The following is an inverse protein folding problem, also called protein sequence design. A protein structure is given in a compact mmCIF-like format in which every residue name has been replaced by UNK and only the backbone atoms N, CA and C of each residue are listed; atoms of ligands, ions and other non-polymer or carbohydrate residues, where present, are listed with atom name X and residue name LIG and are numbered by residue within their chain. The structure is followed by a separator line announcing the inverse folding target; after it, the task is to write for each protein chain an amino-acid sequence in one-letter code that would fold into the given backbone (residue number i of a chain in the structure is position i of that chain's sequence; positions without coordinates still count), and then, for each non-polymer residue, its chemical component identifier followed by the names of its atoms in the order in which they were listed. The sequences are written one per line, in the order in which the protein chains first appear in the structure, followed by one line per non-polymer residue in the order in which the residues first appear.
data_IF_374207886480
#
_entry.id   IF_374207886480
#
_cell.length_a   1.000
_cell.length_b   1.000
_cell.length_c   1.000
_cell.angle_alpha   90.00
_cell.angle_beta   90.00
_cell.angle_gamma   90.00
#
_symmetry.space_group_name_H-M   'P 1'
#
loop_
_entity.id
_entity.type
_entity.pdbx_description
1 polymer ?
#
# COMPACT_ATOMS: atom_id res chain seq x y z
N UNK A 1 -27.82 7.73 37.94
CA UNK A 1 -28.37 7.49 36.14
C UNK A 1 -27.93 8.29 35.17
N UNK A 2 -26.99 9.60 35.73
CA UNK A 2 -26.54 9.82 34.83
C UNK A 2 -25.20 9.45 33.42
N UNK A 3 -25.06 8.53 34.27
CA UNK A 3 -23.47 8.11 33.62
C UNK A 3 -23.69 7.68 32.68
N UNK A 4 -24.55 6.74 31.89
CA UNK A 4 -24.58 5.52 31.11
C UNK A 4 -25.32 6.61 29.52
N UNK A 5 -25.64 7.51 29.77
CA UNK A 5 -25.82 8.32 28.69
C UNK A 5 -25.21 8.78 28.01
N UNK A 6 -23.92 9.54 28.64
CA UNK A 6 -22.21 9.74 28.24
C UNK A 6 -21.60 9.15 27.24
N UNK A 7 -21.14 7.35 27.98
CA UNK A 7 -20.94 6.75 27.41
C UNK A 7 -21.02 6.44 26.09
N UNK A 8 -22.59 6.15 25.49
CA UNK A 8 -22.55 5.69 24.25
C UNK A 8 -22.84 6.85 23.50
N UNK A 9 -22.66 8.43 23.79
CA UNK A 9 -22.60 9.31 22.51
C UNK A 9 -21.39 9.54 22.29
N UNK A 10 -20.29 8.89 22.98
CA UNK A 10 -18.64 8.96 22.37
C UNK A 10 -18.47 7.51 21.58
N UNK A 11 -19.39 6.25 21.99
CA UNK A 11 -18.90 5.44 20.71
C UNK A 11 -19.12 5.15 19.38
N UNK A 12 -20.17 6.28 19.03
CA UNK A 12 -20.53 6.58 17.93
C UNK A 12 -19.55 7.26 17.16
N UNK A 13 -18.76 8.28 17.19
CA UNK A 13 -17.48 8.79 16.49
C UNK A 13 -16.38 7.81 15.95
N UNK A 14 -16.12 6.79 17.37
CA UNK A 14 -15.33 6.11 17.04
C UNK A 14 -15.58 4.70 16.41
N UNK A 15 -16.82 4.13 16.06
CA UNK A 15 -17.02 3.56 15.45
C UNK A 15 -16.74 3.89 13.45
N UNK A 16 -16.82 5.01 13.69
CA UNK A 16 -16.91 5.92 12.35
C UNK A 16 -15.36 5.96 12.07
N UNK A 17 -14.33 6.34 13.51
CA UNK A 17 -12.97 6.27 13.41
C UNK A 17 -12.33 4.71 12.90
N UNK A 18 -12.65 3.73 13.19
CA UNK A 18 -12.00 2.62 12.60
C UNK A 18 -12.66 2.12 11.40
N UNK A 19 -13.89 2.50 11.09
CA UNK A 19 -13.67 2.50 9.80
C UNK A 19 -12.73 3.63 8.78
N UNK A 20 -12.01 4.83 9.49
CA UNK A 20 -11.59 5.18 9.04
C UNK A 20 -10.00 4.94 8.31
N UNK A 21 -9.42 4.01 8.66
CA UNK A 21 -8.65 3.08 8.48
C UNK A 21 -8.85 2.10 7.74
N UNK A 22 -10.48 1.71 7.22
CA UNK A 22 -10.49 0.38 5.84
C UNK A 22 -10.53 1.15 4.78
N UNK A 23 -10.99 2.75 4.94
CA UNK A 23 -12.02 3.37 4.37
C UNK A 23 -11.63 4.93 3.81
N UNK A 24 -10.57 5.08 2.82
CA UNK A 24 -9.75 6.46 2.86
C UNK A 24 -10.04 6.59 1.52
N UNK A 25 -10.72 7.06 1.27
CA UNK A 25 -10.34 8.41 -0.13
C UNK A 25 -11.74 8.53 -1.11
N UNK A 26 -12.28 9.90 -1.18
CA UNK A 26 -12.76 10.05 -3.05
C UNK A 26 -12.67 11.46 -2.90
N UNK A 27 -11.62 12.04 -3.84
CA UNK A 27 -11.29 13.32 -4.24
C UNK A 27 -12.62 14.47 -4.71
N UNK A 28 -12.20 15.84 -4.10
CA UNK A 28 -12.12 16.92 -4.72
C UNK A 28 -11.00 17.43 -4.70
N UNK A 29 -11.07 18.00 -5.89
CA UNK A 29 -10.17 18.95 -6.82
C UNK A 29 -9.79 19.72 -5.97
N UNK A 30 -8.55 19.65 -4.73
CA UNK A 30 -7.96 20.34 -3.74
C UNK A 30 -7.10 21.28 -4.74
N UNK A 31 -6.88 22.79 -4.84
CA UNK A 31 -5.91 23.01 -5.46
C UNK A 31 -4.67 22.69 -4.65
N UNK A 32 -3.77 21.71 -5.69
CA UNK A 32 -2.56 21.62 -4.99
C UNK A 32 -1.51 22.43 -4.91
N UNK A 33 -1.56 23.25 -3.80
CA UNK A 33 -0.05 23.76 -4.16
C UNK A 33 0.88 22.51 -4.12
N UNK A 34 1.55 23.19 -5.48
CA UNK A 34 2.36 22.04 -5.63
C UNK A 34 3.59 22.10 -4.65
N UNK A 35 3.75 21.12 -3.59
CA UNK A 35 4.74 20.72 -3.06
C UNK A 35 5.94 20.42 -3.46
N UNK A 36 6.85 20.94 -3.54
CA UNK A 36 8.05 20.29 -4.01
C UNK A 36 8.53 18.65 -3.57
N UNK A 37 8.51 17.97 -4.29
CA UNK A 37 8.94 15.91 -3.45
C UNK A 37 10.63 16.70 -2.96
N UNK A 38 10.68 16.52 -1.65
CA UNK A 38 11.69 16.18 -0.96
C UNK A 38 13.28 16.29 -1.74
N UNK A 39 14.15 16.61 -1.51
CA UNK A 39 15.75 16.70 -2.48
C UNK A 39 15.55 14.56 -2.99
N UNK A 40 15.78 14.38 -4.22
CA UNK A 40 16.14 12.87 -4.39
C UNK A 40 14.76 12.02 -4.66
N UNK A 41 13.75 12.53 -4.23
CA UNK A 41 12.52 11.80 -4.66
C UNK A 41 11.93 12.60 -6.15
N UNK A 42 11.21 11.54 -6.78
CA UNK A 42 10.27 11.81 -8.31
C UNK A 42 9.73 12.75 -8.06
N UNK A 43 8.95 13.29 -8.77
CA UNK A 43 7.48 13.80 -8.97
C UNK A 43 6.09 12.84 -8.56
N UNK A 44 5.45 13.43 -8.29
CA UNK A 44 4.04 12.69 -7.58
C UNK A 44 3.24 11.66 -9.17
N UNK A 45 3.01 10.25 -9.48
CA UNK A 45 3.20 9.71 -10.25
C UNK A 45 4.22 9.83 -11.52
N UNK A 46 5.56 9.80 -10.94
CA UNK A 46 6.68 9.52 -11.69
C UNK A 46 6.98 8.22 -11.63
N UNK A 47 7.59 7.68 -12.39
CA UNK A 47 8.51 6.18 -12.27
C UNK A 47 9.10 6.44 -10.71
N UNK A 48 9.18 5.32 -10.25
CA UNK A 48 10.86 4.76 -9.16
C UNK A 48 12.28 5.50 -9.30
N UNK A 49 12.45 6.06 -8.69
CA UNK A 49 14.10 6.27 -8.48
C UNK A 49 14.99 4.95 -7.72
N UNK A 50 15.75 4.31 -9.44
CA UNK A 50 16.34 3.54 -8.27
C UNK A 50 17.65 4.18 -8.44
N UNK A 51 19.02 3.84 -7.10
CA UNK A 51 20.03 4.02 -6.82
C UNK A 51 21.18 3.17 -6.67
N UNK A 52 21.97 2.77 -7.10
CA UNK A 52 22.90 1.93 -6.81
C UNK A 52 23.87 2.33 -5.55
N UNK A 53 23.74 1.74 -3.95
CA UNK A 53 24.67 2.00 -3.16
C UNK A 53 26.05 1.50 -3.00
N UNK A 54 25.86 0.29 -3.11
CA UNK A 54 27.30 -0.68 -2.90
C UNK A 54 26.90 -1.89 -3.89
N UNK A 55 27.72 -2.37 -5.09
CA UNK A 55 27.65 -3.02 -6.11
C UNK A 55 27.71 -4.45 -5.26
N UNK A 56 28.30 -5.34 -4.10
CA UNK A 56 28.58 -6.12 -3.83
C UNK A 56 29.69 -6.57 -4.19
N UNK A 57 29.75 -8.18 -3.76
CA UNK A 57 30.76 -9.03 -4.20
C UNK A 57 31.08 -9.32 -5.72
N UNK A 58 32.23 -10.64 -5.99
CA UNK A 58 31.71 -11.20 -7.24
C UNK A 58 31.80 -12.25 -6.52
N UNK A 59 31.18 -13.23 -7.83
CA UNK A 59 30.44 -12.49 -9.42
C UNK A 59 29.68 -11.96 -8.77
N UNK A 60 29.67 -10.76 -9.98
CA UNK A 60 28.16 -9.94 -10.59
C UNK A 60 27.37 -10.35 -11.55
N UNK A 61 26.42 -10.30 -11.48
CA UNK A 61 25.68 -10.12 -12.73
C UNK A 61 24.47 -8.68 -12.55
N UNK A 62 24.26 -8.71 -14.14
CA UNK A 62 22.87 -7.80 -14.42
C UNK A 62 21.62 -8.19 -14.26
N UNK A 63 20.89 -7.64 -13.17
CA UNK A 63 19.57 -8.34 -12.79
C UNK A 63 18.63 -7.96 -13.99
N UNK A 64 17.98 -8.62 -14.60
CA UNK A 64 16.65 -8.18 -15.55
C UNK A 64 15.53 -9.07 -15.37
N UNK A 65 13.96 -8.69 -15.20
CA UNK A 65 13.38 -9.34 -15.59
C UNK A 65 13.00 -9.89 -17.30
N UNK A 66 12.92 -10.85 -17.43
CA UNK A 66 12.52 -11.83 -18.21
C UNK A 66 11.19 -12.71 -18.38
N UNK A 67 10.01 -12.18 -18.89
CA UNK A 67 9.16 -13.06 -18.60
C UNK A 67 8.30 -13.08 -19.73
N UNK A 68 8.09 -14.05 -20.07
CA UNK A 68 7.81 -14.84 -21.36
C UNK A 68 6.05 -14.08 -21.78
N UNK A 69 5.75 -13.69 -22.89
CA UNK A 69 4.87 -13.31 -23.30
C UNK A 69 3.98 -14.52 -23.57
N UNK A 70 2.31 -13.86 -22.94
CA UNK A 70 1.46 -15.40 -22.62
C UNK A 70 1.67 -15.95 -21.57
N UNK A 71 2.74 -15.33 -20.26
CA UNK A 71 2.38 -15.82 -19.02
C UNK A 71 1.54 -15.39 -17.93
N UNK A 72 1.13 -16.41 -16.98
CA UNK A 72 0.01 -16.47 -16.76
C UNK A 72 0.39 -16.76 -14.72
N UNK A 73 -0.01 -16.26 -14.02
CA UNK A 73 0.09 -17.16 -12.38
C UNK A 73 -0.84 -16.03 -11.87
N UNK A 74 -1.01 -16.74 -10.75
CA UNK A 74 -1.73 -16.04 -9.26
C UNK A 74 -1.21 -15.82 -8.29
N UNK A 75 -1.93 -15.37 -7.73
CA UNK A 75 -1.30 -14.70 -6.13
C UNK A 75 -2.13 -14.59 -4.89
N UNK A 76 -1.90 -14.75 -3.89
CA UNK A 76 -2.49 -13.65 -2.58
C UNK A 76 -1.68 -13.00 -1.93
N UNK A 77 -2.37 -12.12 -1.58
CA UNK A 77 -1.96 -11.13 -0.52
C UNK A 77 -2.29 -11.57 0.76
N UNK A 78 -2.46 -10.87 1.72
CA UNK A 78 -2.38 -11.56 3.24
C UNK A 78 -2.24 -10.01 3.83
N UNK A 79 -2.58 -9.27 4.78
CA UNK A 79 -2.79 -7.81 5.53
C UNK A 79 -3.18 -8.58 6.83
N UNK A 80 -2.23 -8.35 7.89
CA UNK A 80 -2.71 -8.27 9.42
C UNK A 80 -2.74 -7.03 9.65
N UNK A 81 -3.73 -5.95 10.26
CA UNK A 81 -3.13 -4.96 10.86
C UNK A 81 -3.62 -4.35 12.64
N UNK A 82 -2.90 -4.09 13.27
CA UNK A 82 -2.87 -3.44 14.55
C UNK A 82 -2.89 -1.88 14.42
N UNK A 83 -4.07 -1.59 15.59
CA UNK A 83 -3.93 0.27 15.62
C UNK A 83 -4.40 -0.10 17.06
N UNK A 84 -3.80 1.53 17.45
CA UNK A 84 -3.75 1.56 18.77
C UNK A 84 -3.81 3.30 18.81
N UNK A 85 -5.18 4.00 19.35
CA UNK A 85 -5.43 5.24 19.65
C UNK A 85 -5.28 5.97 20.18
N UNK A 86 -4.84 7.51 19.93
CA UNK A 86 -4.98 8.81 21.40
C UNK A 86 -5.58 9.57 20.98
N UNK A 87 -6.48 10.09 21.66
CA UNK A 87 -7.34 11.38 21.28
C UNK A 87 -7.52 12.19 22.63
N UNK A 88 -7.19 13.55 22.06
CA UNK A 88 -7.10 14.15 23.25
C UNK A 88 -6.49 13.70 24.83
N UNK A 89 -5.02 12.92 24.63
CA UNK A 89 -4.65 12.55 25.60
C UNK A 89 -4.79 11.42 26.57
N UNK A 90 -5.69 11.22 25.84
CA UNK A 90 -6.69 9.37 26.57
C UNK A 90 -6.25 8.25 25.56
N UNK A 91 -5.63 7.29 25.88
CA UNK A 91 -5.44 5.91 25.25
C UNK A 91 -6.54 5.41 25.15
N UNK A 92 -6.95 4.82 23.87
CA UNK A 92 -7.95 4.16 23.67
C UNK A 92 -7.94 2.39 23.64
N UNK A 93 -8.06 1.50 24.09
CA UNK A 93 -7.93 0.55 23.46
C UNK A 93 -7.38 -0.54 22.40
N UNK A 94 -6.16 -0.83 22.11
CA UNK A 94 -5.43 -1.37 21.12
C UNK A 94 -6.36 -2.62 20.29
N UNK A 95 -6.89 -2.65 18.93
CA UNK A 95 -7.66 -3.35 18.32
C UNK A 95 -6.82 -4.13 17.34
N UNK A 96 -7.10 -5.07 17.37
CA UNK A 96 -6.30 -6.38 16.18
C UNK A 96 -7.89 -6.26 14.72
N UNK A 97 -7.27 -5.81 13.77
CA UNK A 97 -8.14 -5.88 12.72
C UNK A 97 -8.29 -7.47 11.82
N UNK A 98 -9.29 -7.34 11.42
CA UNK A 98 -9.64 -9.04 10.90
C UNK A 98 -8.12 -8.88 9.80
N UNK A 99 -7.68 -10.26 9.77
CA UNK A 99 -6.70 -10.53 8.68
C UNK A 99 -7.46 -10.39 7.56
N UNK A 100 -7.06 -9.56 6.38
CA UNK A 100 -7.31 -9.73 5.06
C UNK A 100 -6.80 -10.85 3.87
N UNK A 101 -7.37 -11.26 3.15
CA UNK A 101 -6.68 -12.34 2.16
C UNK A 101 -7.10 -11.68 0.98
N UNK A 102 -6.34 -11.42 -0.11
CA UNK A 102 -6.74 -11.14 -1.44
C UNK A 102 -6.42 -11.84 -2.40
N UNK A 103 -6.77 -12.54 -3.05
CA UNK A 103 -6.78 -13.40 -4.37
C UNK A 103 -6.42 -12.53 -5.54
N UNK A 104 -5.78 -12.70 -6.64
CA UNK A 104 -5.93 -12.37 -8.13
C UNK A 104 -4.67 -13.04 -8.66
N UNK A 105 -5.36 -12.79 -10.12
CA UNK A 105 -4.18 -13.13 -11.39
C UNK A 105 -3.58 -12.69 -11.96
N UNK A 106 -3.26 -12.99 -13.09
CA UNK A 106 -1.69 -11.91 -13.67
C UNK A 106 -1.81 -12.91 -15.05
N UNK A 107 -1.99 -12.32 -15.98
CA UNK A 107 -1.41 -12.42 -17.12
C UNK A 107 -0.69 -11.46 -18.23
N UNK A 108 0.10 -11.95 -18.49
CA UNK A 108 0.99 -11.05 -19.44
C UNK A 108 0.29 -10.85 -21.13
N UNK A 109 0.45 -9.79 -21.65
CA UNK A 109 -0.25 -9.30 -22.50
C UNK A 109 0.36 -9.33 -23.63
N UNK A 110 1.55 -8.22 -23.39
CA UNK A 110 2.67 -7.87 -24.36
C UNK A 110 4.44 -7.70 -23.51
N UNK A 111 4.57 -8.08 -24.36
CA UNK A 111 6.27 -8.03 -24.63
C UNK A 111 7.11 -6.98 -25.27
N UNK A 112 7.77 -6.18 -25.11
CA UNK A 112 8.44 -4.91 -25.89
C UNK A 112 9.59 -5.56 -26.78
N UNK A 113 10.42 -5.39 -27.31
CA UNK A 113 11.57 -5.70 -27.60
C UNK A 113 13.35 -4.88 -26.71
N UNK A 114 12.39 -4.11 -25.97
CA UNK A 114 13.14 -3.74 -25.03
C UNK A 114 13.05 -4.21 -23.47
N UNK A 115 12.26 -5.24 -23.78
CA UNK A 115 11.65 -5.77 -22.82
C UNK A 115 10.93 -5.38 -21.36
N UNK A 116 10.04 -3.92 -21.70
CA UNK A 116 9.00 -3.75 -21.28
C UNK A 116 7.89 -4.87 -20.99
N UNK A 117 7.22 -5.23 -19.88
CA UNK A 117 6.19 -6.18 -19.67
C UNK A 117 4.84 -5.49 -19.15
N UNK A 118 4.00 -5.86 -20.39
CA UNK A 118 2.33 -5.18 -19.98
C UNK A 118 1.62 -6.82 -19.92
N UNK A 119 0.99 -6.80 -18.44
CA UNK A 119 0.18 -7.62 -18.05
C UNK A 119 -1.79 -6.88 -17.21
N UNK A 120 -2.25 -8.12 -17.43
CA UNK A 120 -3.63 -7.67 -16.88
C UNK A 120 -3.13 -8.24 -15.62
N UNK A 121 -4.55 -7.30 -14.78
CA UNK A 121 -4.65 -7.79 -13.45
C UNK A 121 -6.21 -8.22 -12.97
N UNK A 122 -6.52 -9.49 -12.38
CA UNK A 122 -7.81 -9.34 -11.82
C UNK A 122 -7.78 -9.76 -10.68
N UNK A 123 -8.74 -9.27 -9.42
CA UNK A 123 -8.87 -9.50 -8.35
C UNK A 123 -9.74 -10.38 -8.47
N UNK A 124 -9.40 -11.59 -8.03
CA UNK A 124 -10.56 -12.84 -7.51
C UNK A 124 -11.61 -13.18 -6.58
N UNK A 125 -10.70 -13.00 -5.56
CA UNK A 125 -11.46 -13.30 -4.17
C UNK A 125 -10.93 -12.30 -3.44
N UNK A 126 -11.60 -12.13 -2.14
CA UNK A 126 -11.12 -11.76 -0.81
C UNK A 126 -11.64 -12.60 0.28
N UNK A 127 -11.10 -12.60 1.21
CA UNK A 127 -11.78 -13.09 2.49
C UNK A 127 -11.12 -12.65 3.48
N UNK A 128 -12.08 -12.68 4.20
CA UNK A 128 -11.40 -12.04 6.15
C UNK A 128 -11.65 -12.99 6.98
N UNK A 129 -10.39 -12.83 7.81
CA UNK A 129 -10.71 -13.80 9.29
C UNK A 129 -11.65 -13.38 10.22
N UNK A 130 -12.17 -13.67 10.94
CA UNK A 130 -12.97 -13.32 12.13
C UNK A 130 -11.63 -12.79 13.32
N UNK A 131 -12.78 -11.50 13.63
CA UNK A 131 -11.99 -11.34 14.57
C UNK A 131 -12.45 -10.82 16.23
N UNK A 132 -12.38 -11.33 17.10
CA UNK A 132 -13.50 -11.97 18.18
C UNK A 132 -13.68 -10.14 18.87
N UNK A 133 -14.85 -9.50 18.77
CA UNK A 133 -15.60 -8.31 19.11
C UNK A 133 -15.53 -7.32 18.25
N UNK A 134 -15.45 -7.43 17.34
CA UNK A 134 -15.11 -6.96 16.10
C UNK A 134 -17.05 -6.15 15.98
N UNK A 135 -17.17 -4.96 16.03
CA UNK A 135 -18.43 -4.46 15.86
C UNK A 135 -18.89 -4.50 14.45
N UNK A 136 -20.75 -5.33 14.78
CA UNK A 136 -21.38 -5.72 13.31
C UNK A 136 -21.04 -4.91 12.42
N UNK A 137 -21.16 -3.89 12.25
CA UNK A 137 -21.30 -2.65 11.65
C UNK A 137 -19.74 -2.77 10.67
N UNK A 138 -18.94 -3.08 11.27
CA UNK A 138 -17.33 -2.88 10.75
C UNK A 138 -17.38 -4.13 9.68
N UNK A 139 -17.69 -5.31 10.55
CA UNK A 139 -17.89 -6.50 9.77
C UNK A 139 -18.49 -6.43 8.26
N UNK A 140 -20.08 -5.71 8.26
CA UNK A 140 -20.63 -5.54 7.27
C UNK A 140 -19.84 -4.98 6.20
N UNK A 141 -19.19 -3.70 6.37
CA UNK A 141 -18.57 -2.77 5.39
C UNK A 141 -17.29 -3.81 5.16
N UNK A 142 -16.63 -4.46 5.54
CA UNK A 142 -15.24 -5.13 5.51
C UNK A 142 -15.99 -5.86 4.42
N UNK A 143 -17.26 -6.78 4.65
CA UNK A 143 -17.74 -7.61 3.45
C UNK A 143 -18.18 -6.92 2.44
N UNK A 144 -19.09 -6.10 2.44
CA UNK A 144 -19.27 -5.05 1.12
C UNK A 144 -17.83 -4.33 0.39
N UNK A 145 -17.04 -4.29 1.14
CA UNK A 145 -15.89 -4.19 0.06
C UNK A 145 -15.14 -5.07 -0.48
N UNK A 146 -15.48 -6.13 -0.18
CA UNK A 146 -15.24 -7.67 -0.21
C UNK A 146 -15.33 -7.96 -2.03
N UNK A 147 -16.90 -7.42 -1.62
CA UNK A 147 -17.76 -7.50 -3.41
C UNK A 147 -17.25 -6.48 -4.44
N UNK A 148 -16.87 -5.46 -3.89
CA UNK A 148 -16.02 -4.26 -5.19
C UNK A 148 -14.07 -4.21 -5.06
N UNK A 149 -14.13 -5.10 -4.26
CA UNK A 149 -12.44 -5.55 -4.77
C UNK A 149 -12.66 -6.48 -6.14
N UNK A 150 -13.70 -7.93 -6.02
CA UNK A 150 -13.66 -9.02 -7.14
C UNK A 150 -13.73 -7.86 -8.27
N UNK A 151 -14.34 -6.67 -8.82
CA UNK A 151 -14.81 -6.17 -9.85
C UNK A 151 -13.59 -5.50 -10.17
N UNK A 152 -12.46 -5.02 -9.50
CA UNK A 152 -11.32 -4.50 -9.97
C UNK A 152 -10.61 -5.36 -11.07
N UNK A 153 -10.45 -4.34 -12.16
CA UNK A 153 -9.21 -5.10 -13.22
C UNK A 153 -8.66 -4.19 -13.44
N UNK A 154 -7.40 -4.04 -13.98
CA UNK A 154 -6.24 -3.26 -14.04
C UNK A 154 -5.25 -4.32 -15.55
N UNK A 155 -4.67 -3.06 -16.00
CA UNK A 155 -3.57 -3.37 -16.36
C UNK A 155 -2.52 -2.61 -16.35
N UNK A 156 -1.03 -2.98 -15.95
CA UNK A 156 0.37 -2.53 -15.69
C UNK A 156 1.10 -2.58 -16.55
N UNK A 157 2.07 -1.98 -16.77
CA UNK A 157 3.32 -2.17 -17.76
C UNK A 157 4.64 -1.63 -16.61
N UNK A 158 5.37 -2.42 -16.68
CA UNK A 158 6.77 -2.96 -15.60
C UNK A 158 8.44 -2.54 -16.70
N UNK A 159 8.93 -1.61 -16.65
CA UNK A 159 10.10 -2.27 -17.35
C UNK A 159 11.05 -3.62 -17.01
N UNK A 160 11.89 -4.10 -17.81
CA UNK A 160 12.80 -4.82 -17.38
C UNK A 160 13.41 -4.96 -16.36
N UNK A 161 13.95 -3.87 -15.70
CA UNK A 161 13.90 -3.69 -14.18
C UNK A 161 13.35 -3.34 -13.04
N UNK A 162 11.54 -4.02 -13.06
CA UNK A 162 10.45 -3.83 -12.67
C UNK A 162 9.87 -2.23 -12.00
N UNK A 163 10.17 -1.55 -13.31
CA UNK A 163 10.20 -0.29 -12.70
C UNK A 163 8.66 0.17 -13.28
N UNK A 164 7.39 0.03 -12.48
CA UNK A 164 6.47 0.74 -13.08
C UNK A 164 6.47 1.82 -14.36
N UNK A 165 5.73 1.64 -15.40
CA UNK A 165 5.94 2.52 -16.74
C UNK A 165 4.74 3.07 -16.52
N UNK A 166 3.52 2.26 -16.63
CA UNK A 166 1.59 3.18 -16.09
C UNK A 166 0.92 1.99 -15.72
N UNK A 167 0.17 2.28 -14.68
CA UNK A 167 -1.35 1.58 -14.60
C UNK A 167 -2.83 2.17 -14.71
N UNK A 168 -3.38 1.16 -14.88
CA UNK A 168 -4.98 2.24 -15.81
C UNK A 168 -5.71 0.87 -15.39
N UNK A 169 -6.91 1.79 -15.02
CA UNK A 169 -7.81 0.47 -14.12
C UNK A 169 -9.12 0.63 -14.74
N UNK A 170 -9.89 -0.24 -15.27
CA UNK A 170 -11.35 -0.35 -15.83
C UNK A 170 -12.17 0.45 -14.93
N UNK A 171 -12.37 1.38 -14.53
CA UNK A 171 -13.04 2.36 -13.95
C UNK A 171 -14.79 2.50 -14.84
N UNK A 172 -14.61 2.22 -15.89
CA UNK A 172 -16.37 2.13 -17.13
C UNK A 172 -17.38 1.51 -16.32
N UNK A 173 -16.95 1.15 -15.53
CA UNK A 173 -18.59 0.39 -14.14
C UNK A 173 -18.30 0.68 -13.18
N UNK A 174 -17.52 1.64 -12.64
CA UNK A 174 -17.64 2.15 -11.36
C UNK A 174 -18.29 3.85 -11.12
N UNK A 175 -19.73 2.96 -11.00
CA UNK A 175 -20.52 4.68 -10.30
C UNK A 175 -20.81 4.17 -8.92
N UNK A 176 -20.24 3.13 -8.56
CA UNK A 176 -20.24 3.06 -6.87
C UNK A 176 -19.06 3.76 -6.19
N UNK A 177 -18.64 4.83 -5.23
CA UNK A 177 -18.51 5.47 -4.58
C UNK A 177 -17.29 4.43 -3.91
N UNK A 178 -17.82 3.49 -3.27
CA UNK A 178 -17.04 2.66 -2.63
C UNK A 178 -16.06 1.70 -3.48
N UNK A 179 -16.28 1.20 -4.89
CA UNK A 179 -15.45 0.63 -5.38
C UNK A 179 -14.55 1.97 -6.14
N UNK A 180 -14.23 3.16 -5.87
CA UNK A 180 -13.88 3.88 -6.36
C UNK A 180 -12.48 4.21 -5.32
N UNK A 181 -12.96 4.20 -4.13
CA UNK A 181 -12.13 3.86 -2.96
C UNK A 181 -11.64 2.59 -2.73
N UNK A 182 -12.24 1.19 -3.10
CA UNK A 182 -11.30 0.25 -2.92
C UNK A 182 -10.14 0.08 -3.68
N UNK A 183 -10.17 1.21 -5.31
CA UNK A 183 -9.43 1.03 -6.28
C UNK A 183 -8.24 1.61 -5.74
N UNK A 184 -8.62 2.93 -5.02
CA UNK A 184 -7.21 3.78 -4.67
C UNK A 184 -6.42 2.69 -3.24
N UNK A 185 -7.17 1.97 -2.81
CA UNK A 185 -5.98 1.35 -2.03
C UNK A 185 -5.75 0.37 -2.29
N UNK A 186 -6.34 -0.43 -3.76
CA UNK A 186 -5.63 -1.33 -4.17
C UNK A 186 -4.64 -1.09 -5.62
N UNK A 187 -4.35 0.08 -5.29
CA UNK A 187 -3.33 0.77 -6.23
C UNK A 187 -2.23 1.11 -5.70
N UNK A 188 -1.81 0.94 -4.62
CA UNK A 188 -0.73 1.10 -3.20
C UNK A 188 -0.29 -0.40 -3.56
N UNK A 189 -1.07 -1.66 -3.57
CA UNK A 189 -0.67 -2.73 -3.25
C UNK A 189 0.51 -3.36 -4.55
N UNK A 190 -0.52 -2.56 -5.89
CA UNK A 190 0.55 -2.98 -7.12
C UNK A 190 1.79 -2.61 -7.08
N UNK A 191 2.19 -1.63 -6.65
CA UNK A 191 3.43 -1.34 -6.78
C UNK A 191 4.20 -1.98 -6.21
N UNK A 192 4.21 -2.96 -5.33
CA UNK A 192 4.71 -3.68 -4.35
C UNK A 192 4.85 -4.92 -5.17
N UNK A 193 4.34 -5.20 -6.36
CA UNK A 193 3.93 -6.40 -6.97
C UNK A 193 5.36 -6.85 -8.01
N UNK A 194 6.22 -5.89 -7.87
CA UNK A 194 7.77 -5.86 -8.82
C UNK A 194 8.68 -5.10 -7.61
N UNK A 195 9.76 -5.75 -7.68
CA UNK A 195 10.98 -5.21 -6.86
C UNK A 195 11.84 -4.30 -7.68
N UNK A 196 11.97 -3.00 -7.96
CA UNK A 196 13.00 -2.26 -8.89
C UNK A 196 14.48 -2.62 -8.89
N UNK A 197 15.02 -3.13 -9.82
CA UNK A 197 16.49 -3.55 -9.73
C UNK A 197 17.18 -2.80 -10.02
N UNK A 198 18.55 -2.59 -9.84
CA UNK A 198 19.33 -1.63 -10.09
C UNK A 198 20.02 -1.72 -11.95
N UNK A 199 20.86 -0.40 -12.49
CA UNK A 199 21.04 -0.76 -14.13
C UNK A 199 22.12 -1.71 -14.01
N UNK A 200 23.13 -1.55 -12.97
CA UNK A 200 24.83 -1.87 -12.66
C UNK A 200 24.28 -3.00 -12.32
N UNK A 201 25.98 -4.44 -12.74
CA UNK A 201 25.68 -5.23 -12.28
C UNK A 201 25.73 -5.22 -10.92
N UNK A 202 25.27 -6.29 -10.37
CA UNK A 202 25.62 -6.33 -8.69
C UNK A 202 25.76 -7.98 -8.05
N UNK A 203 26.35 -8.23 -6.74
CA UNK A 203 26.83 -9.87 -6.59
C UNK A 203 26.05 -9.35 -5.35
N UNK A 204 26.71 -10.96 -4.33
CA UNK A 204 25.67 -10.91 -2.97
C UNK A 204 26.16 -9.75 -1.89
N UNK A 205 25.17 -8.99 -1.45
CA UNK A 205 25.63 -8.02 -0.10
C UNK A 205 25.75 -6.17 -1.14
N UNK A 206 25.16 -6.77 -2.28
CA UNK A 206 24.88 -5.35 -3.26
C UNK A 206 24.00 -4.74 -2.67
N UNK A 207 23.44 -3.36 -2.12
CA UNK A 207 22.38 -3.01 -1.59
C UNK A 207 22.61 -1.81 -2.68
N UNK A 208 21.08 -1.18 -2.77
CA UNK A 208 20.33 -0.22 -3.68
C UNK A 208 18.87 0.05 -3.07
N UNK A 209 18.90 1.74 -3.34
CA UNK A 209 17.93 2.50 -2.52
C UNK A 209 16.60 2.61 -3.72
N UNK A 210 15.70 2.96 -3.74
CA UNK A 210 14.06 3.06 -4.43
C UNK A 210 13.37 3.97 -3.69
N UNK A 211 13.11 5.49 -4.60
CA UNK A 211 12.81 6.28 -3.56
C UNK A 211 11.34 6.20 -4.95
N UNK A 212 10.52 6.35 -3.60
CA UNK A 212 9.20 6.73 -4.58
C UNK A 212 8.30 7.94 -4.09
N UNK A 213 7.56 8.66 -4.69
CA UNK A 213 6.03 9.42 -4.63
C UNK A 213 4.61 9.09 -5.05
N UNK A 214 4.06 9.09 -3.79
CA UNK A 214 3.00 8.62 -3.90
C UNK A 214 1.81 9.08 -3.63
N UNK A 215 0.59 9.36 -4.23
CA UNK A 215 -0.99 9.50 -3.42
C UNK A 215 -1.78 8.21 -2.98
N UNK A 216 -1.79 8.54 -1.89
CA UNK A 216 -2.86 7.39 -1.71
C UNK A 216 -3.27 7.80 -0.47
N UNK A 217 -5.25 7.62 -0.48
CA UNK A 217 -6.15 8.07 0.31
C UNK A 217 -6.08 9.10 0.92
N UNK A 218 -5.71 9.89 -0.09
CA UNK A 218 -5.98 11.40 -0.11
C UNK A 218 -4.52 11.91 0.34
N UNK A 219 -3.67 11.52 0.56
CA UNK A 219 -2.00 11.56 1.40
C UNK A 219 -1.15 11.39 0.64
N UNK A 220 -0.38 12.25 0.41
CA UNK A 220 0.89 12.09 -0.66
C UNK A 220 2.47 11.80 0.20
N UNK A 221 2.51 10.57 0.13
CA UNK A 221 3.48 10.00 0.64
C UNK A 221 4.95 9.79 0.00
N UNK A 222 5.92 9.57 0.84
CA UNK A 222 7.87 9.52 0.28
C UNK A 222 7.89 8.51 0.70
N UNK A 223 8.24 7.33 -0.36
CA UNK A 223 8.81 6.17 0.18
C UNK A 223 10.14 5.89 -0.16
N UNK A 224 10.96 5.56 1.05
CA UNK A 224 12.81 5.19 0.51
C UNK A 224 12.57 3.69 0.71
N UNK A 225 12.87 3.14 -0.05
CA UNK A 225 13.36 1.74 0.69
C UNK A 225 14.24 0.96 -0.31
N UNK A 226 15.83 0.45 1.17
CA UNK A 226 16.53 0.10 0.74
C UNK A 226 16.42 -1.71 0.35
N UNK A 227 17.28 -1.90 -0.38
CA UNK A 227 17.12 -3.42 -0.47
C UNK A 227 18.97 -3.87 -0.60
N UNK A 228 19.19 -5.57 0.01
CA UNK A 228 19.76 -5.82 0.18
C UNK A 228 20.08 -7.55 -0.63
N UNK A 229 20.79 -7.50 -2.01
CA UNK A 229 21.09 -8.76 -2.30
C UNK A 229 21.82 -9.95 -1.11
N UNK A 230 20.91 -10.94 -0.55
CA UNK A 230 21.28 -11.78 -0.18
C UNK A 230 21.89 -13.11 -0.70
N UNK A 231 21.36 -13.49 -2.03
CA UNK A 231 21.89 -14.50 -2.93
C UNK A 231 20.82 -14.53 -4.65
N UNK A 232 21.86 -14.57 -5.37
CA UNK A 232 20.85 -14.67 -6.78
C UNK A 232 21.42 -16.45 -7.21
N UNK A 233 20.81 -16.90 -7.69
CA UNK A 233 20.66 -18.20 -8.20
C UNK A 233 19.70 -18.76 -9.13
N UNK A 234 20.01 -18.79 -10.45
CA UNK A 234 19.07 -19.13 -11.33
C UNK A 234 18.44 -17.61 -11.96
N UNK A 235 17.29 -18.25 -11.74
CA UNK A 235 16.31 -17.08 -12.02
C UNK A 235 15.61 -16.78 -10.88
N UNK A 236 16.23 -17.29 -9.63
CA UNK A 236 16.10 -16.59 -8.00
C UNK A 236 16.68 -15.80 -7.75
N UNK A 237 16.49 -14.59 -6.93
CA UNK A 237 16.87 -13.59 -6.01
C UNK A 237 16.16 -13.42 -4.83
N UNK A 238 17.19 -13.61 -3.57
CA UNK A 238 16.93 -13.21 -2.70
C UNK A 238 17.54 -11.94 -1.57
N UNK A 239 16.43 -11.34 -1.43
CA UNK A 239 16.09 -9.82 -0.93
C UNK A 239 16.17 -9.66 0.82
N UNK A 240 16.73 -8.75 1.37
CA UNK A 240 16.19 -8.44 2.64
C UNK A 240 16.19 -6.85 2.29
N UNK A 241 14.97 -6.56 2.85
CA UNK A 241 14.42 -4.89 2.81
C UNK A 241 13.84 -4.02 3.98
N UNK A 242 14.52 -2.64 3.79
CA UNK A 242 13.95 -1.78 4.64
C UNK A 242 13.45 -0.85 4.15
N UNK A 243 12.50 -0.25 4.79
CA UNK A 243 11.80 0.94 3.94
C UNK A 243 11.00 1.92 5.07
N UNK A 244 11.26 3.21 4.43
CA UNK A 244 11.11 4.55 5.38
C UNK A 244 9.46 4.85 4.34
N UNK A 245 8.74 5.83 5.15
CA UNK A 245 7.70 6.40 4.82
C UNK A 245 7.24 7.29 5.47
N UNK A 246 7.21 9.01 4.60
CA UNK A 246 7.24 10.06 5.55
C UNK A 246 6.01 10.71 4.53
N UNK A 247 5.39 11.63 5.47
CA UNK A 247 4.02 12.65 4.53
C UNK A 247 4.17 13.88 4.88
N UNK A 248 4.38 15.15 4.60
CA UNK A 248 4.39 16.30 4.55
C UNK A 248 3.12 16.73 5.73
N UNK A 249 3.14 17.66 6.45
CA UNK A 249 1.69 18.36 6.81
C UNK A 249 0.68 18.65 5.32
N UNK A 250 -0.66 17.97 5.47
CA UNK A 250 -1.72 18.24 4.71
C UNK A 250 -3.20 17.67 4.73
N UNK A 251 -3.72 18.63 4.61
CA UNK A 251 -5.11 18.32 4.81
C UNK A 251 -5.51 16.72 3.79
N UNK A 252 -6.60 16.13 4.43
CA UNK A 252 -6.89 15.18 4.35
C UNK A 252 -8.31 14.92 3.99
N UNK A 253 -9.04 14.44 3.23
CA UNK A 253 -10.80 14.46 3.10
C UNK A 253 -10.96 13.03 3.32
N UNK A 254 -12.14 13.05 4.38
CA UNK A 254 -12.56 11.29 4.51
C UNK A 254 -14.22 11.59 4.37
N UNK A 255 -14.96 10.50 3.48
CA UNK A 255 -16.39 11.11 2.91
C UNK A 255 -16.80 10.36 4.02
N UNK A 256 -16.22 9.37 4.91
CA UNK A 256 -17.19 8.77 6.07
C UNK A 256 -17.23 9.92 7.30
N UNK A 257 -16.37 11.13 7.19
CA UNK A 257 -16.88 12.36 8.09
C UNK A 257 -17.88 13.09 7.63
N UNK A 258 -18.40 13.40 8.52
CA UNK A 258 -19.17 14.76 8.30
C UNK A 258 -19.08 15.62 7.02
N UNK A 259 -19.29 16.32 6.53
CA UNK A 259 -18.96 17.49 5.35
C UNK A 259 -18.18 18.80 5.63
N UNK A 260 -18.53 19.05 7.65
CA UNK A 260 -17.64 20.36 7.88
C UNK A 260 -16.52 19.36 8.46
N UNK A 261 -16.62 18.18 8.62
CA UNK A 261 -15.11 17.79 8.97
C UNK A 261 -13.65 18.29 8.70
N UNK A 262 -12.85 18.89 8.83
CA UNK A 262 -11.68 19.13 8.55
C UNK A 262 -10.25 18.31 9.16
N UNK A 263 -9.66 17.32 7.99
CA UNK A 263 -8.90 16.66 8.65
C UNK A 263 -7.70 17.45 8.24
N UNK A 264 -6.49 17.35 9.48
CA UNK A 264 -5.22 17.77 8.39
C UNK A 264 -4.15 16.74 9.31
N UNK A 265 -3.34 16.10 8.48
CA UNK A 265 -2.35 15.37 8.94
C UNK A 265 -1.02 16.33 8.85
N UNK A 266 -0.53 15.78 10.94
CA UNK A 266 0.77 16.91 11.11
C UNK A 266 1.39 15.95 11.08
N UNK A 267 1.65 15.09 11.31
CA UNK A 267 2.84 14.22 10.95
C UNK A 267 2.75 12.81 10.61
N UNK A 268 3.55 12.10 10.06
CA UNK A 268 3.44 10.61 9.65
C UNK A 268 4.62 10.60 9.38
N UNK A 269 4.96 9.10 10.00
CA UNK A 269 6.02 8.20 9.64
C UNK A 269 5.68 6.97 9.61
N UNK A 270 6.57 6.08 8.96
CA UNK A 270 6.00 4.67 9.11
C UNK A 270 7.75 3.87 8.84
N UNK A 271 7.86 2.47 9.25
CA UNK A 271 9.25 1.80 9.34
C UNK A 271 8.56 0.82 8.78
N UNK A 272 9.15 0.15 8.03
CA UNK A 272 9.10 -1.75 7.46
C UNK A 272 10.27 -2.23 7.34
N UNK A 273 10.51 -3.59 7.60
CA UNK A 273 11.32 -4.37 6.90
C UNK A 273 10.64 -5.93 7.02
N UNK A 274 11.45 -6.42 5.96
CA UNK A 274 11.03 -7.96 5.35
C UNK A 274 12.06 -8.64 4.42
N UNK A 275 11.93 -9.34 4.02
CA UNK A 275 12.45 -10.55 2.98
C UNK A 275 11.61 -10.36 1.68
N UNK A 276 12.36 -10.61 0.79
CA UNK A 276 11.77 -10.82 -0.75
C UNK A 276 12.56 -11.62 -1.83
N UNK A 277 12.24 -12.64 -1.92
CA UNK A 277 12.03 -13.99 -2.80
C UNK A 277 12.02 -13.18 -4.36
N UNK A 278 12.52 -13.28 -5.31
CA UNK A 278 12.10 -12.81 -6.87
C UNK A 278 12.24 -13.87 -7.53
N UNK A 279 11.78 -14.26 -8.60
CA UNK A 279 11.76 -14.92 -10.17
C UNK A 279 12.18 -13.57 -10.89
N UNK A 280 13.26 -13.59 -11.69
CA UNK A 280 13.23 -12.38 -13.10
C UNK A 280 12.24 -13.64 -13.97
N UNK A 281 12.03 -14.61 -14.33
CA UNK A 281 11.36 -15.00 -14.99
C UNK A 281 9.61 -15.05 -15.00
N UNK A 282 9.61 -14.36 -13.98
CA UNK A 282 7.77 -14.51 -13.03
C UNK A 282 7.28 -12.96 -12.46
N UNK A 283 5.82 -12.69 -12.60
CA UNK A 283 5.15 -11.86 -12.13
C UNK A 283 5.07 -11.53 -10.91
N UNK A 284 5.14 -12.61 -9.58
CA UNK A 284 4.48 -12.90 -8.27
C UNK A 284 5.52 -13.09 -7.87
N UNK A 285 5.86 -12.36 -6.64
CA UNK A 285 6.84 -12.42 -5.63
C UNK A 285 6.31 -12.90 -4.51
N UNK A 286 7.25 -13.65 -3.51
CA UNK A 286 7.29 -13.92 -2.79
C UNK A 286 7.92 -12.86 -1.25
N UNK A 287 7.00 -12.21 -0.70
CA UNK A 287 7.51 -10.87 -0.25
C UNK A 287 6.55 -10.80 1.39
N UNK A 288 7.57 -10.82 2.46
CA UNK A 288 7.11 -10.19 3.57
C UNK A 288 7.75 -9.62 4.26
N UNK A 289 6.71 -8.64 4.82
CA UNK A 289 7.28 -7.30 5.87
C UNK A 289 6.36 -7.32 6.71
N UNK A 290 6.80 -6.54 7.57
CA UNK A 290 6.40 -6.17 8.90
C UNK A 290 6.96 -5.16 9.11
N UNK A 291 5.63 -4.10 9.86
CA UNK A 291 6.23 -2.85 9.51
C UNK A 291 4.73 -1.70 11.32
N UNK A 292 5.47 -0.94 11.48
CA UNK A 292 4.70 0.28 12.20
C UNK A 292 4.90 2.20 11.39
N UNK A 293 3.38 2.42 11.63
CA UNK A 293 3.25 3.92 11.41
C UNK A 293 2.88 4.67 12.34
N UNK A 294 3.30 6.10 12.70
CA UNK A 294 3.12 6.82 13.94
C UNK A 294 2.37 7.55 12.90
N UNK A 295 0.82 8.43 12.97
CA UNK A 295 0.41 9.14 12.60
C UNK A 295 -0.27 10.19 13.36
N UNK A 296 0.10 11.56 13.85
CA UNK A 296 -0.78 12.80 14.28
C UNK A 296 -1.61 13.81 13.13
N UNK A 297 -2.62 13.42 13.70
CA UNK A 297 -3.91 14.60 12.93
C UNK A 297 -4.61 15.21 14.42
N UNK A 298 -5.46 16.47 13.22
CA UNK A 298 -6.10 17.51 13.78
C UNK A 298 -7.34 17.04 13.08
N UNK A 299 -8.38 17.26 13.69
CA UNK A 299 -9.99 16.79 13.11
C UNK A 299 -10.40 18.09 13.86
N UNK A 300 -11.25 19.16 13.05
CA UNK A 300 -11.76 20.18 13.30
C UNK A 300 -13.23 19.76 12.90
N UNK A 301 -14.06 19.96 13.85
CA UNK A 301 -15.43 20.19 13.51
C UNK A 301 -16.05 21.15 14.58
N UNK A 302 -16.96 21.57 13.83
CA UNK A 302 -18.07 22.58 14.43
C UNK A 302 -16.88 24.28 14.97
N UNK A 303 -15.52 24.15 15.11
CA UNK A 303 -14.56 25.25 15.00
C UNK A 303 -14.27 24.52 16.07
N UNK A 304 -14.37 23.59 16.66
CA UNK A 304 -13.25 22.81 17.64
C UNK A 304 -12.09 21.93 17.04
N UNK A 305 -11.34 22.22 17.35
CA UNK A 305 -10.23 21.34 16.85
C UNK A 305 -9.63 20.17 17.81
N UNK A 306 -9.32 18.83 17.50
CA UNK A 306 -8.96 17.74 18.43
C UNK A 306 -7.90 17.24 17.79
N UNK A 307 -6.54 17.09 18.80
CA UNK A 307 -5.95 16.04 18.44
C UNK A 307 -6.09 14.79 18.64
N UNK A 308 -5.56 13.79 17.59
CA UNK A 308 -5.29 12.30 17.38
C UNK A 308 -4.37 12.21 17.22
N UNK A 309 -3.87 11.09 17.51
CA UNK A 309 -2.32 10.19 17.49
C UNK A 309 -3.17 9.02 17.39
N UNK A 310 -2.49 8.17 15.89
CA UNK A 310 -2.77 6.69 16.05
C UNK A 310 -1.30 5.37 15.33
N UNK A 311 -1.14 5.12 15.96
CA UNK A 311 0.13 3.85 15.59
C UNK A 311 -0.68 2.60 14.96
N UNK A 312 0.28 2.26 13.85
CA UNK A 312 -0.43 0.96 12.79
C UNK A 312 0.88 0.24 12.88
N UNK A 313 0.15 -1.00 12.94
CA UNK A 313 1.04 -2.34 12.99
C UNK A 313 0.86 -3.05 12.03
N UNK A 314 1.46 -3.50 11.20
CA UNK A 314 0.94 -4.32 9.94
C UNK A 314 2.37 -5.06 9.58
N UNK A 315 1.40 -6.57 9.17
CA UNK A 315 2.31 -7.33 8.42
C UNK A 315 1.71 -7.78 7.30
N UNK A 316 2.59 -8.00 6.24
CA UNK A 316 2.11 -8.28 4.71
C UNK A 316 3.03 -9.46 4.24
N UNK A 317 2.08 -9.93 3.59
CA UNK A 317 2.41 -11.60 2.76
C UNK A 317 2.35 -10.89 1.32
N UNK A 318 2.94 -11.31 0.27
CA UNK A 318 2.47 -11.95 -1.19
C UNK A 318 3.07 -13.39 -1.44
N UNK A 319 2.22 -13.92 -1.90
CA UNK A 319 2.86 -15.04 -2.44
C UNK A 319 2.39 -15.50 -3.46
N UNK A 320 2.83 -16.21 -4.25
CA UNK A 320 2.47 -16.72 -6.15
C UNK A 320 1.74 -17.96 -4.79
N UNK A 321 0.26 -18.49 -5.90
CA UNK A 321 -0.87 -19.56 -5.56
C UNK A 321 0.55 -20.63 -5.93
N UNK A 322 0.29 -21.67 -5.59
CA UNK A 322 0.76 -22.79 -6.09
C UNK A 322 -0.11 -23.87 -6.75
N UNK A 323 -0.48 -23.88 -7.91
CA UNK A 323 -1.35 -25.13 -8.62
C UNK A 323 -1.06 -26.43 -8.28
#
# INVERSE_FOLDING_TARGET
MAYHYWMLTFIRPVAGLVAFLLVVAAGHEAVQTRDQAPPGYPAIGSPAIVKLLAPGADPKAVLRYKIPAGFKTSGVISLTMGLSMNMAGMALPAMDLPGMKMMFDLAVTGVTPAGDVTYDLAFTDMTTEAAPGLDPSVAAMIQGSAAAIKQIKGTATISDRGVIRSTTFDVSKMSDPNLKQALEQVSDQLEVMAVPVPDEAVGAGARWEVRQAMTSGGMTRYVRTEYELVSATGTGVQLRLKSETTAPPQPMTNPMLPADTQVQVEKYSGTSTGTSTLRMDGLVQAIETSGTANTTMSLTMGGQSQQMGMDIKTKTTIAPVKK
#
